data_IF_025376762398
#
_entry.id   IF_025376762398
#
_cell.length_a   1.000
_cell.length_b   1.000
_cell.length_c   1.000
_cell.angle_alpha   90.00
_cell.angle_beta   90.00
_cell.angle_gamma   90.00
#
_symmetry.space_group_name_H-M   'P 1'
#
loop_
_entity.id
_entity.type
_entity.pdbx_description
1 polymer ?
#
# COMPACT_ATOMS: atom_id res chain seq x y z
N UNK A 1 -2.28 -1.10 0.86
CA UNK A 1 -0.77 -0.47 1.56
C UNK A 1 0.09 -0.61 1.50
N UNK A 2 1.26 -0.41 1.24
CA UNK A 2 2.71 -0.63 0.50
C UNK A 2 3.55 0.21 1.83
N UNK A 3 4.37 -0.29 2.34
CA UNK A 3 5.34 0.93 3.18
C UNK A 3 7.08 0.11 2.48
N UNK A 4 7.77 1.28 2.82
CA UNK A 4 9.34 0.77 1.99
C UNK A 4 9.96 2.63 2.85
N UNK A 5 11.67 1.86 2.75
CA UNK A 5 12.29 3.05 3.16
C UNK A 5 12.78 3.45 2.31
N UNK A 6 12.79 4.95 2.36
CA UNK A 6 14.24 5.64 1.18
C UNK A 6 15.38 5.09 0.79
N UNK A 7 16.36 4.94 -0.04
CA UNK A 7 17.46 5.36 0.13
C UNK A 7 17.79 5.80 0.48
N UNK A 8 19.42 6.39 0.87
CA UNK A 8 20.16 7.72 1.18
C UNK A 8 20.29 8.28 0.26
N UNK A 9 19.85 9.59 0.23
CA UNK A 9 20.51 10.60 -1.00
C UNK A 9 19.19 10.78 -2.15
N UNK A 10 18.02 9.59 -2.25
CA UNK A 10 17.25 9.73 -3.07
C UNK A 10 15.87 10.96 -2.67
N UNK A 11 15.22 11.77 -3.68
CA UNK A 11 15.00 12.80 -3.41
C UNK A 11 13.26 12.19 -3.92
N UNK A 12 13.09 13.15 -3.25
CA UNK A 12 11.18 12.33 -3.28
C UNK A 12 10.72 12.71 -5.09
N UNK A 13 11.07 13.78 -5.26
CA UNK A 13 10.06 13.79 -6.62
C UNK A 13 11.05 12.67 -7.27
N UNK A 14 12.16 11.65 -7.47
CA UNK A 14 13.10 10.86 -8.11
C UNK A 14 11.41 9.32 -7.81
N UNK A 15 11.16 9.11 -6.22
CA UNK A 15 10.16 8.34 -6.16
C UNK A 15 9.21 8.72 -6.84
N UNK A 16 8.42 9.18 -6.56
CA UNK A 16 7.18 9.92 -7.42
C UNK A 16 7.29 9.42 -9.12
N UNK A 17 8.58 10.18 -9.12
CA UNK A 17 8.50 9.76 -10.76
C UNK A 17 8.07 8.44 -10.93
N UNK A 18 9.30 7.51 -10.41
CA UNK A 18 9.40 6.07 -10.41
C UNK A 18 7.87 5.30 -10.58
N UNK A 19 7.03 5.95 -9.39
CA UNK A 19 5.72 5.23 -9.02
C UNK A 19 4.86 5.81 -10.19
N UNK A 20 4.92 7.13 -10.88
CA UNK A 20 4.38 7.50 -12.37
C UNK A 20 4.55 7.15 -13.29
N UNK A 21 5.59 6.92 -13.48
CA UNK A 21 6.63 5.61 -15.08
C UNK A 21 5.75 4.45 -14.96
N UNK A 22 5.59 3.97 -13.58
CA UNK A 22 4.73 3.05 -13.36
C UNK A 22 3.75 2.47 -13.59
N UNK A 23 2.81 3.61 -13.28
CA UNK A 23 1.25 4.06 -13.85
C UNK A 23 1.21 3.86 -15.21
N UNK A 24 2.17 4.71 -15.92
CA UNK A 24 2.08 4.74 -17.12
C UNK A 24 2.37 3.36 -17.92
N UNK A 25 3.30 3.47 -17.60
CA UNK A 25 3.60 1.31 -17.77
C UNK A 25 2.25 0.55 -17.31
N UNK A 26 1.77 0.69 -16.76
CA UNK A 26 0.51 -0.08 -16.42
C UNK A 26 -0.63 -0.01 -17.36
N UNK A 27 -0.58 1.34 -18.09
CA UNK A 27 -1.33 1.60 -18.47
C UNK A 27 -1.09 1.41 -20.25
N UNK A 28 -0.28 0.90 -20.60
CA UNK A 28 -0.41 0.73 -22.02
C UNK A 28 -0.46 -1.38 -21.86
N UNK A 29 -0.35 -1.82 -20.84
CA UNK A 29 -0.52 -3.38 -20.74
C UNK A 29 -1.88 -3.66 -20.38
N UNK A 30 -2.57 -3.19 -19.05
CA UNK A 30 -3.54 -3.21 -18.83
C UNK A 30 -5.16 -2.26 -19.40
N UNK A 31 -6.12 -2.36 -19.20
CA UNK A 31 -7.47 -2.00 -19.11
C UNK A 31 -6.93 -0.57 -18.66
N UNK A 32 -7.72 0.36 -19.40
CA UNK A 32 -7.28 1.88 -19.41
C UNK A 32 -8.44 2.37 -17.68
N UNK A 33 -8.33 1.64 -16.88
CA UNK A 33 -8.84 1.84 -15.59
C UNK A 33 -8.14 3.04 -15.04
N UNK A 34 -8.42 3.69 -14.10
CA UNK A 34 -7.51 4.67 -13.54
C UNK A 34 -6.89 3.81 -11.89
N UNK A 35 -5.77 4.81 -11.78
CA UNK A 35 -5.26 3.98 -10.98
C UNK A 35 -5.39 5.79 -9.71
N UNK A 36 -5.95 5.29 -8.46
CA UNK A 36 -6.33 6.07 -7.56
C UNK A 36 -5.33 5.86 -6.57
N UNK A 37 -5.35 6.81 -5.20
CA UNK A 37 -5.13 6.46 -3.96
C UNK A 37 -3.68 7.60 -3.54
N UNK A 38 -2.91 7.20 -2.70
CA UNK A 38 -2.07 7.84 -2.09
C UNK A 38 -0.57 7.97 -1.84
N UNK A 39 0.34 8.39 -2.61
CA UNK A 39 1.71 8.45 -2.18
C UNK A 39 2.37 9.56 -0.92
N UNK A 40 2.58 8.87 0.45
CA UNK A 40 2.95 9.80 1.46
C UNK A 40 4.60 10.09 1.72
N UNK A 41 5.22 10.28 1.26
CA UNK A 41 6.45 10.77 1.37
C UNK A 41 7.16 11.21 2.63
N UNK A 42 8.18 10.89 3.27
CA UNK A 42 8.49 11.66 4.14
C UNK A 42 10.30 11.35 3.89
N UNK A 43 11.36 11.97 4.86
CA UNK A 43 12.28 12.25 4.33
C UNK A 43 13.18 10.71 4.25
N UNK A 44 12.27 9.57 5.28
CA UNK A 44 13.21 8.50 4.96
C UNK A 44 12.44 7.06 4.96
N UNK A 45 11.18 7.84 4.51
CA UNK A 45 10.06 6.53 4.89
C UNK A 45 9.18 6.95 3.79
N UNK A 46 8.13 5.75 3.07
CA UNK A 46 7.10 6.12 1.96
C UNK A 46 5.96 4.89 2.39
N UNK A 47 4.80 5.81 2.24
CA UNK A 47 3.61 5.34 2.53
C UNK A 47 2.80 4.98 1.30
N UNK A 48 2.52 3.88 0.71
CA UNK A 48 1.93 4.18 -0.65
C UNK A 48 0.27 3.12 -0.67
N UNK A 49 -0.89 4.00 -0.78
CA UNK A 49 -1.80 3.22 -0.95
C UNK A 49 -2.14 3.34 -2.56
N UNK A 50 -2.60 2.25 -2.87
CA UNK A 50 -3.27 2.13 -4.62
C UNK A 50 -4.53 1.25 -4.76
N UNK A 51 -5.21 2.09 -5.21
CA UNK A 51 -6.27 1.57 -5.55
C UNK A 51 -6.57 1.12 -7.41
N UNK A 52 -6.98 0.17 -7.57
CA UNK A 52 -7.16 -0.22 -8.99
C UNK A 52 -7.38 -1.86 -9.08
N UNK A 53 -7.75 -2.23 -10.56
CA UNK A 53 -7.88 -3.66 -10.46
C UNK A 53 -6.47 -4.48 -9.67
N UNK A 54 -6.96 -5.89 -9.98
CA UNK A 54 -6.34 -6.81 -9.39
C UNK A 54 -5.25 -7.08 -10.37
N UNK A 55 -5.20 -6.76 -11.94
CA UNK A 55 -3.90 -6.92 -12.84
C UNK A 55 -3.12 -6.11 -12.76
N UNK A 56 -3.81 -4.74 -12.24
CA UNK A 56 -2.43 -3.32 -11.59
C UNK A 56 -1.80 -3.68 -10.80
N UNK A 57 -2.42 -4.20 -9.29
CA UNK A 57 -2.05 -4.34 -8.23
C UNK A 57 -0.90 -5.30 -8.65
N UNK A 58 -1.46 -6.44 -9.01
CA UNK A 58 -0.29 -7.55 -9.23
C UNK A 58 0.85 -7.08 -10.29
N UNK A 59 0.47 -5.99 -11.28
CA UNK A 59 2.08 -5.68 -12.07
C UNK A 59 2.66 -4.80 -10.97
N UNK A 60 2.03 -4.09 -9.92
CA UNK A 60 2.56 -3.30 -9.37
C UNK A 60 3.56 -3.29 -7.91
N UNK A 61 2.99 -5.20 -8.13
CA UNK A 61 3.77 -5.98 -6.56
C UNK A 61 4.90 -6.30 -7.37
N UNK A 62 5.09 -7.01 -8.85
CA UNK A 62 5.79 -7.26 -9.24
C UNK A 62 6.92 -6.41 -9.38
N UNK A 63 6.12 -5.14 -10.22
CA UNK A 63 7.65 -3.97 -10.20
C UNK A 63 8.26 -3.84 -8.96
N UNK A 64 7.58 -3.75 -7.62
CA UNK A 64 8.40 -3.47 -6.03
C UNK A 64 9.00 -4.83 -5.83
N UNK A 65 8.87 -5.89 -6.53
CA UNK A 65 10.17 -7.22 -5.88
C UNK A 65 11.00 -7.26 -7.20
N UNK A 66 10.93 -6.39 -8.33
CA UNK A 66 12.07 -6.36 -9.05
C UNK A 66 13.11 -5.18 -8.61
N UNK A 67 12.24 -4.09 -7.91
CA UNK A 67 13.11 -2.94 -7.24
C UNK A 67 13.89 -3.73 -6.28
N UNK A 68 13.45 -4.33 -5.61
CA UNK A 68 13.91 -5.04 -4.18
C UNK A 68 15.13 -5.92 -4.36
N UNK A 69 15.11 -7.27 -5.58
CA UNK A 69 16.08 -7.60 -6.37
C UNK A 69 17.34 -6.81 -6.83
N UNK A 70 17.24 -5.68 -6.92
CA UNK A 70 18.32 -4.70 -6.70
C UNK A 70 19.28 -4.47 -5.91
N UNK A 71 19.20 -5.12 -4.84
CA UNK A 71 19.58 -5.00 -3.42
C UNK A 71 19.77 -3.73 -2.63
N UNK A 72 20.81 -3.42 -2.17
CA UNK A 72 21.19 -2.02 -1.34
C UNK A 72 21.00 -0.89 -2.34
N UNK A 73 21.37 -1.18 -3.52
CA UNK A 73 21.25 0.54 -4.58
C UNK A 73 19.76 0.30 -5.01
N UNK A 74 18.91 -0.64 -4.52
CA UNK A 74 17.81 0.17 -5.06
C UNK A 74 16.78 1.54 -4.38
N UNK A 75 16.19 2.14 -5.41
CA UNK A 75 15.37 3.31 -4.42
C UNK A 75 14.91 3.30 -3.32
N UNK A 76 13.77 1.83 -3.62
CA UNK A 76 13.14 1.42 -2.11
C UNK A 76 13.81 0.33 -1.28
N UNK A 77 13.86 0.18 -0.07
CA UNK A 77 14.62 -0.91 0.65
C UNK A 77 13.48 -0.76 1.99
N UNK A 78 13.76 -2.26 2.43
CA UNK A 78 12.43 -2.84 3.39
C UNK A 78 10.81 -2.60 3.24
N UNK A 79 10.94 -3.21 1.90
CA UNK A 79 9.45 -3.07 0.99
C UNK A 79 8.75 -3.58 1.64
N UNK A 80 7.53 -3.72 2.70
CA UNK A 80 6.43 -4.64 3.15
C UNK A 80 5.29 -4.07 2.65
N UNK A 81 4.45 -5.59 2.37
CA UNK A 81 3.12 -5.05 1.79
C UNK A 81 2.07 -5.51 3.30
N UNK A 82 1.66 -4.27 3.41
CA UNK A 82 0.65 -4.08 4.86
C UNK A 82 -0.61 -4.95 4.74
N UNK A 83 -1.57 -4.24 3.13
CA UNK A 83 -2.91 -4.67 3.18
C UNK A 83 -2.83 -4.77 1.73
N UNK A 84 -3.38 -5.87 0.89
CA UNK A 84 -4.15 -6.04 -0.22
C UNK A 84 -5.34 -6.95 0.54
N UNK A 85 -6.72 -5.38 0.31
CA UNK A 85 -7.93 -6.11 0.08
C UNK A 85 -8.54 -6.20 -1.42
N UNK A 86 -9.39 -7.01 -1.46
CA UNK A 86 -10.48 -6.97 -2.65
C UNK A 86 -11.79 -6.79 -2.96
N UNK A 87 -12.46 -6.30 -3.40
CA UNK A 87 -13.81 -5.95 -4.16
C UNK A 87 -14.38 -4.82 -3.02
N UNK A 88 -13.32 -3.81 -2.95
CA UNK A 88 -13.75 -2.12 -2.58
C UNK A 88 -15.07 -1.70 -3.14
N UNK A 89 -15.75 -1.46 -1.71
CA UNK A 89 -17.50 -1.33 -2.41
C UNK A 89 -17.17 0.37 -3.31
N UNK A 90 -16.62 0.87 -3.06
CA UNK A 90 -15.65 2.48 -3.76
C UNK A 90 -14.43 2.81 -3.33
N UNK A 91 -14.06 3.71 -4.42
CA UNK A 91 -12.57 4.63 -4.47
C UNK A 91 -12.28 5.24 -3.18
N UNK A 92 -11.13 5.28 -2.21
CA UNK A 92 -11.50 6.37 -1.17
C UNK A 92 -10.47 7.52 -1.79
N UNK A 93 -9.97 7.41 -2.68
CA UNK A 93 -9.16 8.47 -3.30
C UNK A 93 -9.96 8.55 -4.51
N UNK A 94 -10.27 10.29 -5.15
CA UNK A 94 -11.16 10.44 -6.43
C UNK A 94 -9.82 10.21 -7.51
N UNK A 95 -7.99 10.41 -7.29
CA UNK A 95 -7.28 10.52 -8.26
C UNK A 95 -6.12 10.21 -6.97
N UNK A 96 -5.04 9.51 -8.10
CA UNK A 96 -3.66 9.57 -7.06
C UNK A 96 -2.74 10.93 -7.09
N UNK A 97 -2.49 10.99 -5.93
CA UNK A 97 -2.12 12.17 -5.73
C UNK A 97 -0.67 11.86 -4.66
N UNK A 98 0.19 12.45 -4.82
CA UNK A 98 1.48 12.61 -3.92
C UNK A 98 1.88 13.91 -2.61
N UNK A 99 1.89 13.22 -1.47
CA UNK A 99 2.45 14.20 -0.66
C UNK A 99 3.56 14.27 0.32
N UNK A 100 4.41 15.08 0.46
CA UNK A 100 5.60 15.45 0.80
C UNK A 100 5.29 15.70 2.32
N UNK A 101 5.77 14.90 2.99
CA UNK A 101 5.60 15.61 4.88
C UNK A 101 6.95 15.97 5.49
N UNK A 102 7.04 17.46 4.94
CA UNK A 102 8.00 18.50 5.68
C UNK A 102 8.44 18.08 6.75
N UNK A 103 7.28 18.14 7.97
CA UNK A 103 7.65 18.12 9.32
C UNK A 103 7.27 17.12 10.23
N UNK A 104 8.69 16.09 10.92
CA UNK A 104 8.19 15.33 11.72
C UNK A 104 7.09 15.33 13.02
N UNK A 105 6.13 14.82 12.71
CA UNK A 105 4.86 14.59 13.34
C UNK A 105 5.95 14.04 14.57
N UNK A 106 6.52 14.06 15.45
CA UNK A 106 6.99 13.54 16.34
C UNK A 106 5.64 13.16 17.74
N UNK A 107 5.12 11.99 17.61
CA UNK A 107 4.37 11.26 18.61
C UNK A 107 5.08 10.78 19.59
N UNK A 108 4.70 11.22 20.59
CA UNK A 108 5.54 10.68 21.83
C UNK A 108 5.87 9.29 21.80
N UNK A 109 7.28 8.96 21.48
CA UNK A 109 7.95 7.78 21.24
C UNK A 109 7.94 6.50 21.73
N UNK A 110 6.62 6.42 23.18
CA UNK A 110 6.32 5.13 24.07
C UNK A 110 5.56 4.42 23.52
N UNK A 111 4.38 5.06 22.35
CA UNK A 111 2.95 4.19 22.56
C UNK A 111 3.06 3.27 21.35
N UNK A 112 4.00 3.42 20.27
CA UNK A 112 3.74 2.65 18.90
C UNK A 112 4.29 1.07 18.70
N UNK A 113 5.69 1.06 19.60
CA UNK A 113 6.88 -0.64 20.24
C UNK A 113 6.24 -1.30 20.88
N UNK A 114 5.00 -0.90 21.75
CA UNK A 114 4.14 -1.67 22.54
C UNK A 114 2.94 -2.38 22.15
N UNK A 115 2.38 -1.83 21.03
CA UNK A 115 1.62 -2.17 20.00
C UNK A 115 1.82 -3.27 18.97
N UNK A 116 0.85 -4.46 18.89
CA UNK A 116 0.77 -5.53 17.58
C UNK A 116 0.65 -4.46 16.33
N UNK A 117 1.35 -5.60 15.26
CA UNK A 117 1.32 -4.90 14.15
C UNK A 117 0.38 -4.75 13.29
N UNK A 118 -0.55 -5.41 13.61
CA UNK A 118 -1.88 -5.64 13.55
C UNK A 118 -2.88 -4.24 14.07
N UNK A 119 -2.61 -3.56 15.00
CA UNK A 119 -3.06 -2.41 15.98
C UNK A 119 -2.68 -1.59 14.73
N UNK A 120 -1.46 -1.16 14.80
CA UNK A 120 -0.97 -0.24 14.10
C UNK A 120 -1.24 -0.16 12.82
N UNK A 121 -1.43 -1.57 11.84
CA UNK A 121 -1.92 -0.80 10.55
C UNK A 121 -2.93 -0.70 10.54
N UNK A 122 -4.15 -0.94 11.70
CA UNK A 122 -5.36 -0.71 11.85
C UNK A 122 -5.33 0.72 11.76
N UNK A 123 -4.65 1.36 13.00
CA UNK A 123 -4.74 2.93 12.93
C UNK A 123 -4.06 3.71 12.32
N UNK A 124 -3.30 2.81 11.10
CA UNK A 124 -2.71 3.68 10.07
C UNK A 124 -3.64 3.99 8.84
N UNK A 125 -4.81 2.68 8.67
CA UNK A 125 -5.96 2.40 7.79
C UNK A 125 -7.19 3.80 8.07
N UNK A 126 -6.99 4.01 9.58
CA UNK A 126 -8.06 4.87 10.15
C UNK A 126 -7.74 6.16 9.68
N UNK A 127 -6.61 6.35 10.02
CA UNK A 127 -5.93 7.99 9.73
C UNK A 127 -6.04 7.66 8.16
N UNK A 128 -5.83 7.11 7.20
CA UNK A 128 -6.14 6.94 5.96
C UNK A 128 -7.73 7.42 5.34
N UNK A 129 -8.22 6.71 6.19
CA UNK A 129 -9.43 6.79 5.37
C UNK A 129 -10.06 8.36 6.15
N UNK A 130 -9.44 8.94 7.28
CA UNK A 130 -9.48 10.34 7.92
C UNK A 130 -8.99 11.65 6.57
N UNK A 131 -7.80 10.99 6.41
CA UNK A 131 -6.92 11.78 5.34
C UNK A 131 -8.02 11.89 3.88
N UNK A 132 -8.30 10.80 3.34
CA UNK A 132 -9.27 10.39 2.16
C UNK A 132 -10.75 11.47 2.43
N UNK A 133 -11.80 11.41 3.69
CA UNK A 133 -13.01 12.38 4.12
C UNK A 133 -12.21 13.50 3.17
N UNK A 134 -10.91 14.22 4.41
CA UNK A 134 -10.56 15.39 3.97
C UNK A 134 -10.38 16.06 2.89
N UNK A 135 -10.16 15.32 1.81
CA UNK A 135 -9.54 15.16 0.45
C UNK A 135 -10.97 15.54 -0.33
N UNK A 136 -11.80 14.75 -0.07
CA UNK A 136 -12.98 14.55 -0.74
C UNK A 136 -13.42 15.94 -0.43
N UNK A 137 -13.88 16.11 1.01
CA UNK A 137 -14.51 17.80 0.99
C UNK A 137 -13.62 19.05 0.54
N UNK A 138 -12.57 18.95 0.92
CA UNK A 138 -11.56 19.62 -0.15
C UNK A 138 -12.03 20.11 -1.45
N UNK A 139 -12.35 18.98 -1.96
CA UNK A 139 -12.33 18.62 -3.59
C UNK A 139 -13.86 19.44 -3.92
N UNK A 140 -15.64 19.36 -3.06
CA UNK A 140 -16.07 19.85 -3.37
C UNK A 140 -16.41 21.21 -3.26
N UNK A 141 -15.51 21.82 -1.70
CA UNK A 141 -15.54 23.51 -1.94
C UNK A 141 -14.91 24.12 -2.57
N UNK A 142 -13.51 23.18 -3.62
CA UNK A 142 -12.80 23.90 -4.41
C UNK A 142 -13.49 23.60 -6.28
N UNK A 143 -14.29 24.53 -6.80
CA UNK A 143 -14.75 24.91 -7.66
C UNK A 143 -13.59 25.63 -8.88
N UNK A 144 -12.22 26.11 -7.97
CA UNK A 144 -11.37 26.74 -8.80
C UNK A 144 -10.04 27.25 -8.79
N UNK A 145 -9.80 26.32 -7.69
CA UNK A 145 -8.16 25.74 -7.22
C UNK A 145 -7.39 24.73 -7.83
N UNK A 146 -6.13 25.29 -8.13
CA UNK A 146 -5.14 24.14 -8.24
C UNK A 146 -5.06 23.13 -7.90
N UNK A 147 -3.85 22.10 -8.60
CA UNK A 147 -3.30 20.52 -7.79
C UNK A 147 -2.61 20.97 -6.64
N UNK A 148 -2.77 21.88 -6.13
CA UNK A 148 -1.98 22.44 -4.47
C UNK A 148 -2.70 22.43 -3.27
N UNK A 149 -3.50 21.78 -3.10
CA UNK A 149 -4.33 21.64 -2.14
C UNK A 149 -4.34 20.88 -1.13
N UNK A 150 -3.07 20.04 -1.71
CA UNK A 150 -2.80 18.83 -0.83
C UNK A 150 -1.34 18.72 0.24
N UNK A 151 -0.95 20.55 0.18
CA UNK A 151 0.40 20.56 0.70
C UNK A 151 -0.59 21.24 2.39
N UNK A 152 -1.72 20.83 2.55
CA UNK A 152 -2.49 21.63 3.90
C UNK A 152 -3.02 19.83 4.56
N UNK A 153 -2.38 19.10 4.48
CA UNK A 153 -3.18 17.85 5.46
C UNK A 153 -2.84 18.67 6.79
N UNK A 154 -3.96 18.05 7.95
CA UNK A 154 -3.67 18.80 9.02
C UNK A 154 -2.80 17.89 10.02
N UNK A 155 -1.68 18.15 10.66
CA UNK A 155 -0.92 17.27 11.07
C UNK A 155 -1.12 16.01 12.04
N UNK A 156 -2.75 16.17 12.65
CA UNK A 156 -2.97 14.70 13.33
C UNK A 156 -3.85 13.85 12.45
N UNK A 157 -3.44 14.18 11.13
CA UNK A 157 -4.28 13.24 9.91
C UNK A 157 -2.64 12.51 9.37
N UNK A 158 -1.61 12.62 9.18
CA UNK A 158 -0.60 12.93 9.11
C UNK A 158 0.17 11.28 9.69
N UNK A 159 0.59 10.04 9.27
CA UNK A 159 1.24 9.26 10.01
C UNK A 159 2.87 8.98 10.23
N UNK A 160 2.71 8.81 11.66
CA UNK A 160 4.48 9.73 11.70
C UNK A 160 5.33 8.60 10.90
N UNK A 161 6.38 9.48 10.55
CA UNK A 161 7.35 8.39 10.10
C UNK A 161 8.06 7.18 11.15
N UNK A 162 7.86 7.40 12.03
CA UNK A 162 8.54 6.18 13.25
C UNK A 162 7.37 5.17 12.86
N UNK A 163 6.57 5.35 13.27
CA UNK A 163 5.36 4.39 12.59
C UNK A 163 5.63 3.78 11.32
N UNK A 164 5.58 4.05 10.60
CA UNK A 164 5.92 3.77 8.75
C UNK A 164 7.07 3.04 9.23
N UNK A 165 8.64 3.49 10.04
CA UNK A 165 9.70 3.06 9.94
C UNK A 165 9.84 1.43 10.89
N UNK A 166 8.92 1.76 11.82
CA UNK A 166 8.71 0.31 12.74
C UNK A 166 7.89 -0.54 12.04
N UNK A 167 6.92 -0.17 10.63
CA UNK A 167 5.91 -1.47 10.17
C UNK A 167 7.35 -1.92 9.00
N UNK A 168 8.44 -0.90 8.07
CA UNK A 168 8.95 -1.71 7.13
C UNK A 168 9.91 -2.59 8.03
N UNK A 169 10.09 -3.01 9.51
CA UNK A 169 10.97 -3.51 9.83
C UNK A 169 10.39 -4.91 10.54
N UNK A 170 8.76 -4.73 10.26
CA UNK A 170 7.98 -6.29 10.48
C UNK A 170 7.80 -7.62 10.06
N UNK A 171 8.70 -8.39 10.57
CA UNK A 171 8.68 -9.49 10.20
C UNK A 171 7.85 -10.51 9.79
N UNK A 172 6.80 -9.81 10.74
CA UNK A 172 5.21 -10.29 10.02
C UNK A 172 4.58 -10.19 8.70
N UNK A 173 5.51 -9.07 8.48
CA UNK A 173 4.59 -8.45 6.91
C UNK A 173 5.54 -8.81 5.82
N UNK A 174 4.36 -9.37 4.73
CA UNK A 174 5.30 -9.94 3.61
C UNK A 174 5.91 -9.04 2.89
N UNK A 175 7.37 -9.15 1.93
CA UNK A 175 7.73 -8.36 1.19
C UNK A 175 6.92 -8.82 -0.17
N UNK A 176 7.47 -7.75 -1.13
CA UNK A 176 6.67 -8.22 -2.43
C UNK A 176 6.82 -9.21 -3.25
N UNK A 177 7.80 -9.95 -2.61
CA UNK A 177 8.68 -11.14 -3.55
C UNK A 177 7.54 -12.34 -2.54
N UNK A 178 7.43 -12.60 -1.07
CA UNK A 178 6.77 -13.24 -0.48
C UNK A 178 4.82 -13.20 -0.72
N UNK A 179 5.14 -11.97 -0.66
CA UNK A 179 3.66 -12.02 -1.12
C UNK A 179 3.00 -12.44 -3.05
N UNK A 180 3.87 -12.36 -3.87
CA UNK A 180 3.83 -12.95 -5.17
C UNK A 180 4.13 -14.27 -4.78
N UNK A 181 4.60 -15.07 -4.14
CA UNK A 181 4.99 -16.47 -3.68
C UNK A 181 3.85 -17.03 -3.79
N UNK A 182 3.17 -16.24 -2.42
CA UNK A 182 1.92 -16.41 -1.64
C UNK A 182 0.45 -16.64 -2.31
N UNK A 183 0.64 -15.60 -3.53
CA UNK A 183 -0.85 -15.73 -4.80
C UNK A 183 -0.51 -16.72 -5.83
N UNK A 184 0.92 -16.94 -6.34
CA UNK A 184 1.24 -17.93 -7.08
C UNK A 184 1.13 -19.46 -6.35
N UNK A 185 1.37 -19.38 -5.44
CA UNK A 185 0.99 -20.90 -4.67
C UNK A 185 -0.17 -20.83 -3.50
N UNK A 186 -1.39 -20.46 -4.12
CA UNK A 186 -2.33 -20.90 -3.37
C UNK A 186 -2.44 -22.09 -2.17
N UNK A 187 -2.57 -22.04 -1.38
CA UNK A 187 -2.61 -22.99 -0.56
C UNK A 187 -3.79 -23.55 -1.09
N UNK A 188 -4.10 -25.26 -1.35
CA UNK A 188 -5.18 -26.09 -1.62
C UNK A 188 -5.22 -26.96 -0.32
N UNK A 189 -5.97 -26.62 0.78
CA UNK A 189 -6.04 -27.12 1.97
C UNK A 189 -7.08 -28.33 1.31
N UNK A 190 -6.37 -29.93 1.85
CA UNK A 190 -7.47 -30.95 0.87
C UNK A 190 -8.41 -30.48 2.37
N UNK A 191 -9.63 -30.50 1.84
CA UNK A 191 -11.00 -30.24 2.68
C UNK A 191 -11.24 -32.03 2.58
N UNK A 192 -11.39 -32.03 3.98
CA UNK A 192 -12.05 -33.14 4.39
C UNK A 192 -12.97 -34.16 3.64
N UNK A 193 -13.82 -33.19 3.04
CA UNK A 193 -15.05 -33.36 1.90
C UNK A 193 -14.59 -34.21 0.24
N UNK A 194 -13.01 -33.81 0.49
CA UNK A 194 -12.75 -34.17 -1.26
C UNK A 194 -12.35 -35.89 -0.51
N UNK A 195 -12.36 -36.42 0.57
CA UNK A 195 -12.30 -37.54 0.77
C UNK A 195 -13.24 -38.78 0.95
N UNK A 196 -14.14 -38.49 0.46
CA UNK A 196 -15.99 -38.83 0.23
C UNK A 196 -15.99 -39.50 -1.21
N UNK A 197 -14.80 -39.41 -2.19
CA UNK A 197 -15.45 -40.32 -3.67
C UNK A 197 -14.51 -41.24 -3.78
N UNK A 198 -14.97 -42.69 -3.97
CA UNK A 198 -16.11 -42.85 -4.45
C UNK A 198 -17.24 -43.63 -3.14
N UNK A 199 -18.46 -43.02 -3.82
CA UNK A 199 -19.28 -44.04 -2.73
C UNK A 199 -18.93 -44.94 -2.55
N UNK A 200 -19.18 -45.50 -1.15
CA UNK A 200 -18.97 -47.01 -1.16
C UNK A 200 -20.19 -47.51 -1.67
N UNK A 201 -19.82 -48.89 -2.14
CA UNK A 201 -20.58 -49.44 -3.23
C UNK A 201 -22.12 -50.51 -2.26
N UNK A 202 -21.96 -50.43 -0.91
CA UNK A 202 -23.14 -50.40 0.01
C UNK A 202 -24.47 -49.46 0.01
N UNK A 203 -24.25 -48.67 -0.07
CA UNK A 203 -25.30 -47.13 -0.55
C UNK A 203 -25.91 -47.22 -1.50
N UNK A 204 -25.76 -47.62 -2.52
CA UNK A 204 -25.81 -47.36 -4.04
C UNK A 204 -26.91 -48.39 -4.59
N UNK A 205 -28.13 -48.33 -3.74
CA UNK A 205 -29.07 -49.51 -4.33
C UNK A 205 -30.30 -49.02 -3.37
#
# INVERSE_FOLDING_TARGET
MVVARLREEVAEEDVAGYHKELFEDASEYHTRERVSGLLLLSSRHVLHVVESCSSTIHFLIRALAAVQNQGPSALLQEIKVLVVAHNIPSRLFPRWDVVVVTSPVTHPEDSTQSQSIEEVVAECLTLLISVADSVLKSAEDDSKASSDSLCTLAPELLIPAETIGYLCKAEECASPVDFQRMYLSPIQPALDSEAVWPIPLHLSA
#
